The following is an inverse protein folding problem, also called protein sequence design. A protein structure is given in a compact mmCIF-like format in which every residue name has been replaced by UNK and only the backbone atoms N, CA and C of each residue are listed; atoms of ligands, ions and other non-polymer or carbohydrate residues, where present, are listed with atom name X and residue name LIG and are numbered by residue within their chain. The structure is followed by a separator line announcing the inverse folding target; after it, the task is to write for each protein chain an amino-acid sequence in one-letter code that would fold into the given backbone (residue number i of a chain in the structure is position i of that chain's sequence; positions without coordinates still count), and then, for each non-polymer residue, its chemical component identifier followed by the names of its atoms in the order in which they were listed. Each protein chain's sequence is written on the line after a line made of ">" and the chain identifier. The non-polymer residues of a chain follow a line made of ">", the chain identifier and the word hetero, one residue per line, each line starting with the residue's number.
data_IF_260686615996
#
_entry.id   IF_260686615996
#
_cell.length_a   1.000
_cell.length_b   1.000
_cell.length_c   1.000
_cell.angle_alpha   90.00
_cell.angle_beta   90.00
_cell.angle_gamma   90.00
#
_symmetry.space_group_name_H-M   'P 1'
#
loop_
_entity.id
_entity.type
_entity.pdbx_description
1 polymer ?
#
# COMPACT_ATOMS: atom_id res chain seq x y z
N UNK A 1 5.74 -13.21 -12.21
CA UNK A 1 4.71 -11.73 -11.68
C UNK A 1 5.53 -10.95 -10.11
N UNK A 2 6.02 -9.86 -10.59
CA UNK A 2 6.68 -8.71 -9.46
C UNK A 2 5.56 -8.50 -8.28
N UNK A 3 6.01 -8.00 -7.32
CA UNK A 3 5.29 -7.68 -5.84
C UNK A 3 4.48 -6.82 -6.02
N UNK A 4 5.18 -5.75 -6.58
CA UNK A 4 5.00 -4.34 -7.14
C UNK A 4 3.54 -4.54 -8.24
N UNK A 5 3.40 -5.52 -9.04
CA UNK A 5 2.44 -5.67 -10.35
C UNK A 5 1.06 -6.67 -8.77
N UNK A 6 1.57 -7.28 -8.09
CA UNK A 6 1.11 -8.52 -7.64
C UNK A 6 -0.07 -7.53 -6.66
N UNK A 7 0.66 -6.55 -6.13
CA UNK A 7 0.20 -6.03 -5.12
C UNK A 7 -0.84 -4.55 -5.86
N UNK A 8 -0.64 -4.20 -6.73
CA UNK A 8 -1.40 -3.17 -7.46
C UNK A 8 -2.40 -4.02 -8.42
N UNK A 9 -2.35 -5.11 -8.87
CA UNK A 9 -3.73 -6.41 -9.17
C UNK A 9 -4.62 -5.83 -8.46
N UNK A 10 -4.06 -6.46 -6.83
CA UNK A 10 -4.77 -6.74 -5.98
C UNK A 10 -5.83 -5.72 -5.61
N UNK A 11 -5.04 -4.22 -5.54
CA UNK A 11 -5.54 -2.89 -5.66
C UNK A 11 -6.97 -2.79 -6.55
N UNK A 12 -6.29 -3.21 -7.68
CA UNK A 12 -7.48 -3.02 -9.07
C UNK A 12 -8.54 -3.72 -8.55
N UNK A 13 -8.30 -4.90 -8.53
CA UNK A 13 -9.19 -5.79 -8.70
C UNK A 13 -10.15 -5.67 -6.89
N UNK A 14 -10.00 -5.04 -6.55
CA UNK A 14 -10.40 -5.26 -4.73
C UNK A 14 -9.90 -6.11 -4.52
N UNK A 15 -9.50 -6.71 -4.22
CA UNK A 15 -9.28 -8.09 -3.76
C UNK A 15 -7.91 -8.19 -2.25
N UNK A 16 -8.57 -8.05 -1.59
CA UNK A 16 -8.49 -7.76 0.04
C UNK A 16 -7.42 -9.20 0.40
N UNK A 17 -7.92 -10.38 0.22
CA UNK A 17 -7.07 -11.71 0.35
C UNK A 17 -5.96 -11.69 0.01
N UNK A 18 -6.05 -11.02 -1.64
CA UNK A 18 -4.76 -11.39 -2.65
C UNK A 18 -4.01 -10.53 -2.15
N UNK A 19 -4.01 -9.37 -1.47
CA UNK A 19 -3.02 -8.26 -1.04
C UNK A 19 -2.80 -8.69 0.49
N UNK A 20 -3.14 -9.32 1.41
CA UNK A 20 -3.24 -10.01 2.76
C UNK A 20 -2.35 -11.05 2.35
N UNK A 21 -2.56 -11.94 1.16
CA UNK A 21 -1.70 -13.17 1.12
C UNK A 21 -0.18 -12.78 0.79
N UNK A 22 -0.05 -10.88 0.44
CA UNK A 22 1.74 -11.10 0.18
C UNK A 22 2.54 -10.09 1.22
N UNK A 23 1.75 -10.34 2.29
CA UNK A 23 2.44 -9.50 3.76
C UNK A 23 2.55 -10.97 4.71
N UNK A 24 3.90 -10.55 5.37
CA UNK A 24 4.50 -11.79 5.62
C UNK A 24 3.29 -11.31 7.49
N UNK A 25 3.58 -13.14 8.27
CA UNK A 25 2.40 -12.65 9.42
C UNK A 25 3.12 -11.56 11.10
N UNK A 26 4.37 -11.44 10.58
CA UNK A 26 4.72 -10.41 11.41
C UNK A 26 4.73 -8.67 10.53
N UNK A 27 4.26 -8.47 9.84
CA UNK A 27 4.01 -7.70 8.55
C UNK A 27 3.71 -6.15 9.84
N UNK A 28 4.21 -4.92 9.48
CA UNK A 28 4.16 -3.68 9.84
C UNK A 28 4.17 -2.76 9.11
N UNK A 29 2.87 -1.79 9.10
CA UNK A 29 2.77 -0.79 8.06
C UNK A 29 2.95 0.51 8.81
N UNK A 30 3.77 1.67 8.32
CA UNK A 30 3.63 2.67 9.05
C UNK A 30 3.81 3.56 8.16
N UNK A 31 2.64 4.81 8.65
CA UNK A 31 2.57 5.90 8.45
C UNK A 31 2.63 6.79 8.55
N UNK A 32 4.15 7.39 8.15
CA UNK A 32 4.88 8.47 9.09
C UNK A 32 4.08 9.98 9.21
N UNK A 33 3.61 10.27 7.91
CA UNK A 33 2.32 11.58 8.35
C UNK A 33 1.73 11.55 8.89
N UNK A 34 0.81 10.50 9.54
CA UNK A 34 -0.03 10.00 10.72
C UNK A 34 0.29 10.02 11.77
N UNK A 35 1.36 9.27 12.07
CA UNK A 35 2.21 8.61 12.71
C UNK A 35 1.56 7.42 13.22
N UNK A 36 0.89 6.89 12.71
CA UNK A 36 0.28 5.35 12.47
C UNK A 36 1.15 4.35 12.27
N UNK A 37 0.54 2.85 13.25
CA UNK A 37 1.10 2.10 12.84
C UNK A 37 0.25 0.90 13.32
N UNK A 38 0.22 0.30 11.95
CA UNK A 38 -0.87 -0.95 11.84
C UNK A 38 -0.25 -2.59 11.68
N UNK A 39 -1.05 -3.74 12.57
CA UNK A 39 -0.20 -4.95 12.34
C UNK A 39 -1.06 -5.53 11.30
N UNK A 40 -0.49 -6.57 10.79
CA UNK A 40 -1.49 -7.58 9.37
C UNK A 40 -2.83 -7.36 9.48
N UNK A 41 -3.23 -8.37 10.42
CA UNK A 41 -4.64 -7.59 10.82
C UNK A 41 -5.51 -6.48 10.73
N UNK A 42 -5.17 -5.40 11.76
CA UNK A 42 -5.26 -4.68 11.09
C UNK A 42 -5.75 -3.84 10.01
N UNK A 43 -4.08 -4.00 9.50
CA UNK A 43 -4.28 -3.82 7.69
C UNK A 43 -5.27 -4.81 6.75
N UNK A 44 -5.62 -5.81 7.05
CA UNK A 44 -6.79 -6.51 6.52
C UNK A 44 -8.04 -5.56 6.84
N UNK A 45 -8.46 -5.34 8.23
CA UNK A 45 -9.33 -4.89 8.27
C UNK A 45 -9.72 -3.23 7.61
N UNK A 46 -8.78 -2.83 7.21
CA UNK A 46 -8.31 -1.49 6.74
C UNK A 46 -9.15 -1.71 5.44
N UNK A 47 -8.26 -2.40 4.97
CA UNK A 47 -8.09 -2.79 3.08
C UNK A 47 -9.71 -3.07 3.29
N UNK A 48 -10.03 -4.25 3.59
CA UNK A 48 -11.49 -4.53 3.74
C UNK A 48 -12.52 -3.43 3.37
N UNK A 49 -12.74 -2.84 4.74
CA UNK A 49 -13.49 -1.52 4.52
C UNK A 49 -13.54 -0.78 3.46
N UNK A 50 -11.95 -0.11 3.34
CA UNK A 50 -11.82 0.86 2.08
C UNK A 50 -12.12 -0.27 0.85
N UNK A 51 -12.07 -1.14 0.43
CA UNK A 51 -11.96 -1.91 -1.07
C UNK A 51 -14.10 -2.28 -1.16
N UNK A 52 -14.31 -2.67 0.04
CA UNK A 52 -16.02 -2.61 0.10
C UNK A 52 -16.85 -1.04 -0.48
N UNK A 53 -15.89 -0.01 0.19
CA UNK A 53 -16.81 1.28 -0.36
C UNK A 53 -16.68 1.40 -1.81
N UNK A 54 -17.89 2.43 -2.02
CA UNK A 54 -17.92 2.86 -3.70
C UNK A 54 -17.36 3.84 -3.89
N UNK A 55 -16.69 4.35 -2.83
CA UNK A 55 -15.83 5.77 -3.40
C UNK A 55 -14.47 5.38 -3.35
N UNK A 56 -13.91 3.68 -3.01
CA UNK A 56 -12.62 3.20 -3.10
C UNK A 56 -11.99 3.80 -4.60
N UNK A 57 -10.85 4.23 -4.55
CA UNK A 57 -10.08 4.95 -5.64
C UNK A 57 -8.69 3.70 -5.06
N UNK A 58 -8.38 3.17 -6.06
CA UNK A 58 -6.97 2.77 -6.20
C UNK A 58 -5.41 3.86 -6.47
N UNK A 59 -4.23 3.58 -6.21
CA UNK A 59 -3.36 4.98 -6.30
C UNK A 59 -3.28 4.49 -7.77
N UNK A 60 -3.02 6.10 -8.12
CA UNK A 60 -3.06 6.76 -10.03
C UNK A 60 -1.41 6.85 -9.99
N UNK A 61 -1.26 6.68 -11.08
CA UNK A 61 0.10 6.92 -11.90
C UNK A 61 1.34 6.29 -10.90
N UNK A 62 0.84 4.81 -10.03
CA UNK A 62 1.86 4.13 -9.85
C UNK A 62 3.03 3.87 -10.58
N UNK A 63 4.05 3.62 -9.90
CA UNK A 63 5.25 3.58 -10.48
C UNK A 63 6.38 2.82 -9.73
N UNK A 64 6.80 1.66 -10.43
CA UNK A 64 8.37 0.98 -9.63
C UNK A 64 9.31 1.77 -9.66
N UNK A 65 9.93 2.27 -8.81
CA UNK A 65 11.65 3.10 -8.49
C UNK A 65 12.58 2.03 -8.68
N UNK A 66 12.02 1.06 -7.91
CA UNK A 66 13.27 -0.26 -7.73
C UNK A 66 12.66 -1.45 -7.02
N UNK A 67 13.06 -2.58 -7.25
CA UNK A 67 12.67 -3.68 -6.59
C UNK A 67 13.85 -4.86 -7.00
N UNK A 68 13.95 -5.73 -6.01
CA UNK A 68 14.59 -6.34 -5.76
C UNK A 68 14.02 -7.35 -4.69
N UNK A 69 14.71 -8.79 -4.48
CA UNK A 69 14.03 -10.01 -3.30
C UNK A 69 13.93 -9.14 -2.47
N UNK A 70 14.63 -8.06 -1.64
CA UNK A 70 14.91 -7.43 -0.35
C UNK A 70 13.96 -6.16 -0.31
N UNK A 71 13.61 -5.38 -1.14
CA UNK A 71 12.89 -4.15 -0.95
C UNK A 71 12.03 -3.63 -2.52
N UNK A 72 11.30 -3.30 -2.26
CA UNK A 72 10.03 -2.82 -2.94
C UNK A 72 9.95 -1.38 -2.98
N UNK A 73 10.29 0.17 -4.02
CA UNK A 73 10.83 1.26 -3.88
C UNK A 73 9.50 1.50 -4.75
N UNK A 74 8.67 2.31 -4.32
CA UNK A 74 6.96 2.60 -5.27
C UNK A 74 7.08 4.08 -5.55
N UNK A 75 6.39 4.71 -6.13
CA UNK A 75 6.06 6.15 -5.65
C UNK A 75 3.98 5.90 -6.28
N UNK A 76 3.42 6.76 -5.82
CA UNK A 76 1.98 6.79 -6.65
C UNK A 76 1.23 8.23 -5.76
N UNK A 77 0.41 8.63 -6.65
CA UNK A 77 -0.82 9.52 -5.99
C UNK A 77 -2.00 8.47 -5.96
N UNK A 78 -2.18 9.43 -4.62
CA UNK A 78 -3.53 8.62 -4.08
C UNK A 78 -5.35 9.67 -3.95
N UNK A 79 -5.66 9.69 -4.33
CA UNK A 79 -7.42 10.85 -3.66
C UNK A 79 -8.29 10.14 -3.00
N UNK A 80 -8.17 10.63 -1.85
CA UNK A 80 -9.32 10.40 -0.74
C UNK A 80 -10.46 10.76 -0.53
N UNK A 81 -11.68 10.27 0.10
CA UNK A 81 -12.84 10.51 -0.08
C UNK A 81 -13.11 12.33 0.56
N UNK A 82 -12.23 13.07 1.48
CA UNK A 82 -12.24 14.16 1.36
C UNK A 82 -12.17 14.67 0.30
N UNK A 83 -11.48 14.88 -0.58
CA UNK A 83 -10.95 15.54 -1.59
C UNK A 83 -9.32 15.83 -1.70
N UNK A 84 -8.90 15.48 -0.30
CA UNK A 84 -7.44 15.56 -0.77
C UNK A 84 -6.87 14.54 -0.96
N UNK A 85 -5.82 15.01 -2.04
CA UNK A 85 -4.79 14.38 -2.67
C UNK A 85 -3.02 14.17 -2.34
N UNK A 86 -2.48 13.27 -2.35
CA UNK A 86 -1.16 13.19 -1.53
C UNK A 86 -0.43 12.06 -2.52
N UNK A 87 1.22 12.81 -2.55
CA UNK A 87 1.95 12.02 -3.44
C UNK A 87 2.11 10.99 -2.30
N UNK A 88 2.53 9.87 -2.60
CA UNK A 88 3.12 8.71 -1.66
C UNK A 88 4.20 8.33 -2.29
N UNK A 89 5.08 8.11 -1.28
CA UNK A 89 6.60 7.06 -1.77
C UNK A 89 6.89 6.10 -0.39
N UNK A 90 6.59 5.08 -1.09
CA UNK A 90 6.41 3.76 -0.65
C UNK A 90 7.63 3.08 -0.24
N UNK A 91 8.33 2.23 0.72
CA UNK A 91 9.24 1.31 0.71
C UNK A 91 8.56 -0.09 1.47
N UNK A 92 8.98 -1.11 0.85
CA UNK A 92 8.54 -2.09 1.37
C UNK A 92 9.60 -3.48 1.54
N UNK A 93 9.82 -3.39 2.90
CA UNK A 93 10.85 -4.47 3.16
C UNK A 93 10.41 -6.42 2.90
N UNK A 94 11.14 -6.67 1.94
CA UNK A 94 10.80 -8.32 1.65
C UNK A 94 11.60 -9.51 2.25
N UNK A 95 11.18 -10.49 2.89
CA UNK A 95 11.61 -11.60 2.82
C UNK A 95 10.99 -12.52 2.60
N UNK A 96 11.72 -13.54 2.13
CA UNK A 96 11.19 -14.91 1.41
C UNK A 96 10.11 -14.57 0.65
N UNK A 97 10.23 -14.07 -0.32
CA UNK A 97 8.96 -13.64 -0.85
C UNK A 97 7.77 -12.89 -0.46
N UNK A 98 7.76 -12.45 0.64
CA UNK A 98 6.47 -11.78 1.23
C UNK A 98 7.27 -10.20 1.89
N UNK A 99 6.27 -9.46 2.28
CA UNK A 99 6.41 -8.14 2.43
C UNK A 99 6.64 -8.30 4.21
N UNK A 100 7.56 -7.70 4.66
CA UNK A 100 7.49 -8.01 6.44
C UNK A 100 7.58 -6.44 6.78
N UNK A 101 7.58 -4.99 6.24
CA UNK A 101 7.68 -3.60 6.51
C UNK A 101 6.82 -3.10 5.73
N UNK A 102 6.10 -1.85 5.27
CA UNK A 102 5.90 -0.91 4.91
C UNK A 102 6.14 0.07 4.99
N UNK A 103 6.72 1.54 4.71
CA UNK A 103 6.94 2.53 5.36
C UNK A 103 6.28 3.78 4.17
N UNK A 104 5.58 4.62 4.63
CA UNK A 104 4.82 5.28 3.87
C UNK A 104 5.46 7.06 4.05
N UNK A 105 6.17 7.84 3.14
CA UNK A 105 5.71 9.38 3.15
C UNK A 105 5.40 9.75 2.24
N UNK A 106 4.56 11.09 2.83
CA UNK A 106 3.32 11.53 1.80
C UNK A 106 3.31 12.97 2.20
N UNK A 107 3.32 13.36 0.85
CA UNK A 107 3.02 14.87 0.61
C UNK A 107 1.48 15.37 -0.29
N UNK A 108 0.56 16.48 0.59
CA UNK A 108 -0.41 17.09 -0.24
C UNK A 108 -0.20 17.40 -0.96
N UNK A 109 -1.08 17.55 -1.91
CA UNK A 109 -0.89 18.06 -3.17
C UNK A 109 -1.89 18.92 -3.32
N UNK A 110 -1.92 20.31 -3.44
CA UNK A 110 -2.48 21.95 -3.96
C UNK A 110 -2.99 21.72 -5.00
N UNK A 111 -4.16 21.50 -5.32
CA UNK A 111 -4.78 22.16 -6.76
C UNK A 111 -5.09 23.59 -6.64
#
# INVERSE_FOLDING_TARGET
>A
MSIFEALHRALSDRDTKAYIDLLDDDYRFVRHQSATSLSKDQMEQLLGSMMAADTFRWPQDARCIYENNEILVEHHVVDFEDGNTEAVLAVHLIKDGKIIRTETGATSIDS
#
